data_IF_238107939395
#
_entry.id   IF_238107939395
#
_cell.length_a   1.000
_cell.length_b   1.000
_cell.length_c   1.000
_cell.angle_alpha   90.00
_cell.angle_beta   90.00
_cell.angle_gamma   90.00
#
_symmetry.space_group_name_H-M   'P 1'
#
loop_
_entity.id
_entity.type
_entity.pdbx_description
1 polymer ?
#
# COMPACT_ATOMS: atom_id res chain seq x y z
N UNK A 1 -0.87 18.56 -25.31
CA UNK A 1 -0.95 17.73 -24.22
C UNK A 1 -2.35 17.95 -23.12
N UNK A 2 -3.09 17.68 -22.71
CA UNK A 2 -4.28 17.96 -21.75
C UNK A 2 -4.13 17.81 -20.35
N UNK A 3 -4.14 18.88 -19.81
CA UNK A 3 -3.56 18.76 -18.26
C UNK A 3 -4.86 17.53 -17.62
N UNK A 4 -6.07 17.31 -18.44
CA UNK A 4 -6.49 16.66 -17.98
C UNK A 4 -6.71 15.17 -18.05
N UNK A 5 -6.11 14.66 -19.08
CA UNK A 5 -5.54 12.64 -19.12
C UNK A 5 -5.00 12.87 -18.22
N UNK A 6 -3.81 13.82 -17.71
CA UNK A 6 -3.34 13.02 -16.51
C UNK A 6 -3.94 13.13 -14.90
N UNK A 7 -5.08 14.06 -14.88
CA UNK A 7 -6.09 13.95 -13.91
C UNK A 7 -6.89 12.81 -13.87
N UNK A 8 -7.09 12.13 -15.25
CA UNK A 8 -7.92 11.13 -15.43
C UNK A 8 -7.16 10.02 -14.79
N UNK A 9 -6.28 9.85 -15.20
CA UNK A 9 -4.87 8.69 -14.64
C UNK A 9 -4.61 8.60 -13.11
N UNK A 10 -5.00 10.07 -12.53
CA UNK A 10 -4.52 9.90 -10.96
C UNK A 10 -5.93 9.74 -10.68
N UNK A 11 -7.14 9.74 -10.71
CA UNK A 11 -8.42 9.31 -10.15
C UNK A 11 -8.22 7.90 -10.53
N UNK A 12 -7.78 6.66 -11.44
CA UNK A 12 -7.66 5.41 -11.62
C UNK A 12 -7.06 5.16 -10.60
N UNK A 13 -5.17 6.15 -10.40
CA UNK A 13 -4.37 5.25 -9.36
C UNK A 13 -4.79 5.73 -8.05
N UNK A 14 -5.68 6.49 -7.82
CA UNK A 14 -6.40 6.70 -6.75
C UNK A 14 -7.07 5.78 -6.40
N UNK A 15 -8.38 5.57 -7.05
CA UNK A 15 -9.36 4.10 -7.02
C UNK A 15 -8.44 2.76 -6.88
N UNK A 16 -7.40 2.53 -7.55
CA UNK A 16 -6.55 1.19 -7.31
C UNK A 16 -6.19 1.06 -5.86
N UNK A 17 -5.55 2.31 -5.68
CA UNK A 17 -4.80 2.46 -4.07
C UNK A 17 -5.75 1.96 -3.03
N UNK A 18 -6.98 2.86 -3.21
CA UNK A 18 -7.82 2.54 -2.02
C UNK A 18 -8.64 1.29 -2.23
N UNK A 19 -8.71 0.68 -3.39
CA UNK A 19 -8.89 -1.34 -3.35
C UNK A 19 -7.98 -1.68 -2.50
N UNK A 20 -6.70 -1.47 -2.87
CA UNK A 20 -5.60 -2.38 -2.40
C UNK A 20 -5.88 -1.97 -0.92
N UNK A 21 -5.91 -0.79 -0.39
CA UNK A 21 -6.00 -0.72 0.84
C UNK A 21 -7.17 -1.44 1.87
N UNK A 22 -7.94 -1.28 0.97
CA UNK A 22 -9.55 -2.23 1.22
C UNK A 22 -9.03 -3.84 1.47
N UNK A 23 -8.26 -4.20 0.30
CA UNK A 23 -7.58 -5.65 0.25
C UNK A 23 -7.07 -5.98 1.46
N UNK A 24 -5.94 -5.32 1.53
CA UNK A 24 -5.10 -4.98 3.26
C UNK A 24 -5.68 -5.53 3.96
N UNK A 25 -7.19 -4.20 4.57
CA UNK A 25 -7.40 -4.81 5.71
C UNK A 25 -8.06 -5.68 5.77
N UNK A 26 -8.65 -6.14 4.62
CA UNK A 26 -9.66 -7.59 4.78
C UNK A 26 -8.50 -8.42 5.16
N UNK A 27 -7.75 -8.68 4.42
CA UNK A 27 -6.59 -9.75 4.37
C UNK A 27 -5.99 -9.67 5.79
N UNK A 28 -5.96 -8.61 6.62
CA UNK A 28 -5.04 -8.21 8.13
C UNK A 28 -6.40 -9.01 9.08
N UNK A 29 -7.83 -8.71 8.71
CA UNK A 29 -9.30 -8.94 9.74
C UNK A 29 -8.73 -10.62 9.26
N UNK A 30 -8.52 -11.37 8.66
CA UNK A 30 -8.62 -12.42 8.68
C UNK A 30 -8.01 -13.10 9.95
N UNK A 31 -8.21 -13.93 10.20
CA UNK A 31 -7.62 -15.40 11.54
C UNK A 31 -6.26 -15.11 11.48
N UNK A 32 -5.42 -15.35 12.47
CA UNK A 32 -3.80 -15.91 12.14
C UNK A 32 -3.59 -17.06 11.45
N UNK A 33 -4.18 -18.10 11.72
CA UNK A 33 -3.76 -19.42 10.87
C UNK A 33 -3.84 -19.55 9.41
N UNK A 34 -4.70 -18.31 8.53
CA UNK A 34 -5.35 -18.14 7.46
C UNK A 34 -4.17 -17.42 6.99
N UNK A 35 -3.68 -16.54 7.61
CA UNK A 35 -2.49 -15.61 7.39
C UNK A 35 -1.23 -16.28 7.10
N UNK A 36 -1.09 -17.00 7.66
CA UNK A 36 0.03 -18.31 7.59
C UNK A 36 0.20 -18.95 6.65
N UNK A 37 -1.39 -19.49 6.38
CA UNK A 37 -1.26 -20.63 5.76
C UNK A 37 -1.07 -20.20 3.77
N UNK A 38 -1.78 -18.37 3.94
CA UNK A 38 -1.56 -17.86 2.49
C UNK A 38 0.09 -17.13 2.22
N UNK A 39 1.02 -16.81 3.87
CA UNK A 39 2.19 -16.38 3.44
C UNK A 39 1.65 -15.11 3.27
N UNK A 40 0.50 -14.30 4.29
CA UNK A 40 0.24 -12.91 4.53
C UNK A 40 1.09 -12.52 5.57
N UNK A 41 1.36 -11.77 5.89
CA UNK A 41 2.06 -10.19 4.84
C UNK A 41 3.65 -10.83 3.91
N UNK A 42 3.07 -11.07 2.46
CA UNK A 42 4.01 -11.15 1.68
C UNK A 42 5.27 -10.60 1.97
N UNK A 43 5.43 -9.41 2.17
CA UNK A 43 6.09 -8.70 2.58
C UNK A 43 6.15 -7.78 3.81
N UNK A 44 6.73 -7.21 4.59
CA UNK A 44 6.51 -5.90 5.11
C UNK A 44 6.47 -4.60 4.13
N UNK A 45 4.79 -4.28 4.48
CA UNK A 45 4.28 -3.53 3.58
C UNK A 45 5.35 -2.23 4.03
N UNK A 46 6.55 -2.30 2.70
CA UNK A 46 7.16 -0.85 2.26
C UNK A 46 6.40 0.27 2.17
N UNK A 47 5.74 0.42 3.40
CA UNK A 47 4.54 1.65 4.01
C UNK A 47 5.34 2.95 3.42
N UNK A 48 4.65 3.54 2.27
CA UNK A 48 5.44 4.23 1.72
C UNK A 48 5.42 5.73 2.97
N UNK A 49 4.55 5.52 3.74
CA UNK A 49 4.51 6.27 4.92
C UNK A 49 6.19 6.05 5.82
N UNK A 50 6.20 4.92 6.48
CA UNK A 50 7.31 3.92 6.74
C UNK A 50 8.70 4.40 6.38
N UNK A 51 8.72 4.32 4.69
CA UNK A 51 9.98 4.63 3.88
C UNK A 51 9.93 6.53 3.14
N UNK A 52 8.69 7.16 3.04
CA UNK A 52 9.15 8.86 3.67
C UNK A 52 9.76 8.72 4.84
N UNK A 53 8.84 8.08 6.24
CA UNK A 53 9.54 8.24 7.67
C UNK A 53 11.14 8.26 7.67
N UNK A 54 11.82 6.87 7.28
CA UNK A 54 12.95 6.50 7.25
C UNK A 54 13.71 7.24 6.08
N UNK A 55 12.60 7.86 5.36
CA UNK A 55 14.09 8.79 4.31
C UNK A 55 14.37 10.06 5.21
N UNK A 56 13.05 10.90 5.91
CA UNK A 56 12.83 12.17 6.22
C UNK A 56 13.42 12.26 7.99
N UNK A 57 13.37 10.84 8.62
CA UNK A 57 14.53 10.88 9.91
C UNK A 57 15.95 10.21 9.28
N UNK A 58 16.40 10.31 8.68
CA UNK A 58 17.45 9.61 7.73
C UNK A 58 18.05 8.33 8.82
N UNK A 59 17.48 7.08 8.67
CA UNK A 59 17.91 5.96 9.13
C UNK A 59 19.74 6.27 9.71
N UNK A 60 20.32 6.19 10.51
CA UNK A 60 21.62 5.81 10.84
C UNK A 60 21.75 4.11 10.77
N UNK A 61 22.66 4.18 10.37
CA UNK A 61 23.28 2.73 9.46
C UNK A 61 23.70 1.98 11.05
#
# INVERSE_FOLDING_TARGET
MSMFDSLSRFGVTIRQAHVRNKAIHALNSLPVHVQKDIGWPASPPSDPQAALHALLLGTPR
#
